data_IF_531822913799
#
_entry.id   IF_531822913799
#
_cell.length_a   1.000
_cell.length_b   1.000
_cell.length_c   1.000
_cell.angle_alpha   90.00
_cell.angle_beta   90.00
_cell.angle_gamma   90.00
#
_symmetry.space_group_name_H-M   'P 1'
#
loop_
_entity.id
_entity.type
_entity.pdbx_description
1 polymer ?
#
# COMPACT_ATOMS: atom_id res chain seq x y z
N UNK A 1 -0.87 -6.82 -23.91
CA UNK A 1 -0.58 -6.67 -22.57
C UNK A 1 -1.57 -7.22 -21.53
N UNK A 2 -0.76 -8.31 -20.55
CA UNK A 2 -1.16 -8.65 -19.46
C UNK A 2 -0.06 -8.17 -18.53
N UNK A 3 -1.00 -6.86 -18.19
CA UNK A 3 -0.17 -6.54 -17.05
C UNK A 3 -0.33 -7.72 -15.61
N UNK A 4 0.45 -8.16 -15.62
CA UNK A 4 0.37 -9.37 -14.14
C UNK A 4 0.02 -9.03 -13.17
N UNK A 5 -1.34 -9.05 -13.18
CA UNK A 5 -2.69 -8.71 -11.55
C UNK A 5 -1.53 -8.92 -10.41
N UNK A 6 -0.03 -8.25 -10.09
CA UNK A 6 0.31 -8.08 -8.64
C UNK A 6 -0.98 -8.00 -7.50
N UNK A 7 -1.48 -8.82 -6.98
CA UNK A 7 -2.24 -8.96 -6.06
C UNK A 7 -1.41 -8.40 -5.09
N UNK A 8 -1.96 -6.82 -4.27
CA UNK A 8 -1.07 -6.40 -2.69
C UNK A 8 0.02 -7.43 -2.21
N UNK A 9 1.02 -6.88 -2.06
CA UNK A 9 1.79 -7.86 -0.87
C UNK A 9 1.30 -7.43 0.18
N UNK A 10 0.01 -7.74 0.81
CA UNK A 10 -0.31 -8.08 1.60
C UNK A 10 0.31 -9.34 2.20
N UNK A 11 0.43 -9.72 3.65
CA UNK A 11 1.00 -11.03 3.88
C UNK A 11 0.64 -12.51 2.66
N UNK A 12 0.42 -12.10 1.42
CA UNK A 12 0.50 -13.30 0.57
C UNK A 12 2.06 -13.48 0.02
N UNK A 13 2.37 -14.54 0.34
CA UNK A 13 3.73 -15.13 -0.46
C UNK A 13 3.62 -15.76 -1.85
N UNK A 14 1.85 -15.73 -2.22
CA UNK A 14 1.63 -16.29 -3.47
C UNK A 14 1.72 -16.26 -4.46
N UNK A 15 2.74 -15.05 -5.29
CA UNK A 15 3.75 -14.79 -6.37
C UNK A 15 4.96 -15.56 -6.84
N UNK A 16 4.70 -16.85 -5.76
CA UNK A 16 5.96 -18.00 -5.85
C UNK A 16 4.90 -18.63 -7.00
N UNK A 17 5.18 -18.65 -8.13
CA UNK A 17 5.24 -19.40 -9.27
C UNK A 17 4.91 -20.64 -9.50
N UNK A 18 3.83 -21.62 -8.76
CA UNK A 18 4.03 -23.16 -7.87
C UNK A 18 4.40 -23.95 -9.55
N UNK A 19 4.01 -23.60 -10.88
CA UNK A 19 3.89 -24.68 -12.15
C UNK A 19 5.68 -25.09 -12.41
N UNK A 20 6.76 -24.93 -12.27
CA UNK A 20 8.09 -25.51 -12.72
C UNK A 20 9.40 -25.57 -11.83
N UNK A 21 9.02 -25.50 -10.40
CA UNK A 21 9.91 -25.99 -9.73
C UNK A 21 10.06 -27.19 -9.20
N UNK A 22 11.54 -28.32 -9.07
CA UNK A 22 11.60 -29.31 -9.39
C UNK A 22 11.51 -29.56 -7.54
N UNK A 23 11.15 -30.42 -7.34
CA UNK A 23 10.65 -30.96 -5.98
C UNK A 23 11.58 -30.64 -4.15
N UNK A 24 12.74 -30.47 -4.17
CA UNK A 24 14.36 -30.54 -4.35
C UNK A 24 15.05 -29.68 -3.95
N UNK A 25 14.67 -28.14 -4.38
CA UNK A 25 15.45 -26.98 -3.67
C UNK A 25 14.57 -26.18 -3.51
N UNK A 26 15.59 -25.66 -2.14
CA UNK A 26 15.12 -24.54 -1.29
C UNK A 26 14.87 -22.97 -2.54
N UNK A 27 13.34 -22.99 -2.88
CA UNK A 27 13.33 -21.72 -3.91
C UNK A 27 13.24 -20.70 -3.06
N UNK A 28 14.61 -20.22 -3.19
CA UNK A 28 15.28 -18.78 -2.90
C UNK A 28 14.99 -17.77 -4.19
N UNK A 29 13.86 -17.17 -3.64
CA UNK A 29 13.56 -15.70 -4.93
C UNK A 29 14.09 -14.20 -4.44
N UNK A 30 15.62 -13.99 -4.95
CA UNK A 30 15.69 -12.26 -4.70
C UNK A 30 15.28 -11.38 -5.82
N UNK A 31 14.68 -10.50 -5.49
CA UNK A 31 13.83 -9.19 -6.21
C UNK A 31 14.57 -7.80 -5.43
N UNK A 32 13.66 -7.39 -6.35
CA UNK A 32 14.12 -5.63 -5.84
C UNK A 32 13.58 -4.98 -7.01
N UNK A 33 13.70 -3.42 -6.87
CA UNK A 33 13.25 -2.18 -7.44
C UNK A 33 14.49 -0.91 -6.93
N UNK A 34 14.46 -0.16 -8.08
CA UNK A 34 14.93 0.72 -8.06
C UNK A 34 13.66 1.88 -8.77
N UNK A 35 14.02 3.14 -8.27
CA UNK A 35 12.72 4.17 -8.93
C UNK A 35 13.48 5.51 -8.49
N UNK A 36 14.11 6.04 -9.63
CA UNK A 36 14.62 7.31 -9.63
C UNK A 36 13.72 8.36 -9.77
N UNK A 37 13.63 9.65 -9.43
CA UNK A 37 12.81 10.40 -9.56
C UNK A 37 13.68 11.81 -9.44
N UNK A 38 12.64 12.71 -10.50
CA UNK A 38 13.29 14.09 -10.72
C UNK A 38 12.00 14.73 -10.15
N UNK A 39 12.10 15.70 -9.27
CA UNK A 39 11.06 16.82 -8.62
C UNK A 39 11.66 18.37 -9.68
N UNK A 40 10.14 18.78 -10.01
CA UNK A 40 10.35 20.00 -10.82
C UNK A 40 9.23 20.89 -9.98
N UNK A 41 9.20 21.81 -8.71
CA UNK A 41 8.20 22.27 -8.19
C UNK A 41 8.84 23.61 -8.03
N UNK A 42 7.57 24.45 -7.49
CA UNK A 42 8.07 26.60 -7.30
C UNK A 42 8.85 26.51 -6.17
N UNK A 43 9.48 25.22 -5.42
CA UNK A 43 10.71 25.23 -4.59
C UNK A 43 11.91 25.20 -5.34
N UNK A 44 12.89 26.26 -5.06
CA UNK A 44 14.20 26.46 -5.37
C UNK A 44 15.04 25.42 -5.94
N UNK A 45 14.88 24.06 -5.04
CA UNK A 45 15.45 23.01 -5.28
C UNK A 45 15.06 22.25 -6.14
N UNK A 46 15.68 22.06 -7.75
CA UNK A 46 15.28 20.26 -8.04
C UNK A 46 16.08 19.75 -7.98
N UNK A 47 15.68 18.41 -7.69
CA UNK A 47 16.75 17.31 -7.50
C UNK A 47 16.86 15.76 -7.87
N UNK A 48 17.55 15.24 -8.35
CA UNK A 48 17.55 14.01 -8.75
C UNK A 48 17.50 12.61 -7.27
N UNK A 49 16.41 12.20 -7.35
CA UNK A 49 16.92 11.09 -6.04
C UNK A 49 16.63 9.91 -6.51
N UNK A 50 16.63 8.94 -5.23
CA UNK A 50 16.10 7.45 -5.30
C UNK A 50 14.92 7.68 -4.63
N UNK A 51 13.68 7.49 -5.08
CA UNK A 51 12.29 7.26 -4.18
C UNK A 51 12.31 6.38 -3.63
N UNK A 52 12.73 5.12 -4.41
CA UNK A 52 12.57 3.84 -3.57
C UNK A 52 13.68 2.85 -4.34
N UNK A 53 14.53 2.21 -3.26
CA UNK A 53 15.59 1.71 -3.57
C UNK A 53 15.22 -0.11 -2.04
N UNK A 54 14.83 -1.02 -3.17
CA UNK A 54 14.16 -2.40 -2.16
C UNK A 54 15.48 -3.26 -3.02
N UNK A 55 15.26 -4.34 -1.99
CA UNK A 55 16.06 -5.03 -2.09
C UNK A 55 15.47 -6.28 -1.06
N UNK A 56 14.59 -7.35 -1.54
CA UNK A 56 14.27 -8.45 -0.99
C UNK A 56 14.49 -9.73 -1.03
N UNK A 57 14.20 -11.22 -0.18
CA UNK A 57 14.50 -12.56 -0.70
C UNK A 57 13.34 -12.83 -0.30
N UNK A 58 13.01 -14.21 -0.94
CA UNK A 58 11.36 -14.77 -0.90
C UNK A 58 11.74 -15.81 -1.07
N UNK A 59 10.64 -16.98 -0.45
CA UNK A 59 10.75 -18.39 -0.60
C UNK A 59 9.87 -19.34 -0.07
N UNK A 60 10.27 -20.76 0.15
CA UNK A 60 9.07 -21.43 0.52
C UNK A 60 10.22 -22.62 1.76
N UNK A 61 9.24 -22.80 3.05
CA UNK A 61 10.23 -23.62 3.71
C UNK A 61 9.63 -24.82 3.88
N UNK A 62 9.24 -25.84 3.41
CA UNK A 62 8.64 -27.10 2.90
C UNK A 62 7.38 -26.17 2.49
N UNK A 63 6.90 -27.61 2.27
CA UNK A 63 5.60 -27.29 1.67
C UNK A 63 4.37 -26.18 2.23
N UNK A 64 4.44 -25.94 3.63
CA UNK A 64 3.22 -25.66 4.33
C UNK A 64 3.25 -23.81 4.23
N UNK A 65 5.12 -23.37 4.61
CA UNK A 65 5.42 -22.52 5.24
C UNK A 65 6.46 -21.74 3.77
N UNK A 66 5.98 -20.22 4.16
CA UNK A 66 6.93 -19.29 3.49
C UNK A 66 7.47 -17.97 4.23
N UNK A 67 8.76 -17.50 3.41
CA UNK A 67 8.69 -16.42 4.26
C UNK A 67 9.53 -15.05 3.26
N UNK A 68 9.64 -14.06 3.66
CA UNK A 68 8.93 -12.49 2.90
C UNK A 68 10.34 -11.87 3.84
N UNK A 69 11.58 -11.03 3.21
CA UNK A 69 12.13 -9.86 3.71
C UNK A 69 12.48 -9.10 2.30
N UNK A 70 12.12 -7.67 3.00
CA UNK A 70 12.40 -6.55 2.33
C UNK A 70 13.18 -5.25 2.68
N UNK A 71 14.51 -4.86 2.19
CA UNK A 71 14.98 -3.29 2.80
C UNK A 71 14.69 -2.63 1.93
N UNK A 72 14.66 -1.81 2.46
CA UNK A 72 14.46 -0.20 1.68
C UNK A 72 15.89 0.53 1.71
N UNK A 73 16.34 0.65 1.06
CA UNK A 73 18.04 1.40 1.19
C UNK A 73 17.98 2.58 0.50
N UNK A 74 17.11 3.29 -0.07
CA UNK A 74 17.04 4.80 -0.38
C UNK A 74 17.48 6.01 0.58
N UNK A 75 17.24 6.16 1.48
CA UNK A 75 17.26 7.07 2.62
C UNK A 75 19.32 6.61 3.06
N UNK A 76 19.84 5.68 2.73
CA UNK A 76 21.24 4.71 2.90
C UNK A 76 22.18 5.59 1.53
N UNK A 77 21.66 5.60 0.37
CA UNK A 77 22.07 5.72 -1.01
C UNK A 77 21.59 7.21 -1.23
N UNK A 78 20.39 7.93 -1.01
CA UNK A 78 20.73 9.18 -0.71
C UNK A 78 21.42 10.09 0.48
N UNK A 79 21.86 9.59 1.33
CA UNK A 79 23.08 10.00 2.20
C UNK A 79 22.11 10.78 3.51
N UNK A 80 20.61 10.60 3.41
CA UNK A 80 19.75 11.16 4.72
C UNK A 80 19.64 10.23 5.60
N UNK A 81 19.81 8.81 5.49
CA UNK A 81 19.62 7.89 6.57
C UNK A 81 20.38 6.54 6.55
N UNK A 82 19.68 5.59 7.48
CA UNK A 82 20.24 4.31 7.39
C UNK A 82 19.10 3.31 6.40
N UNK A 83 19.62 2.44 5.64
CA UNK A 83 18.78 1.13 5.24
C UNK A 83 17.61 0.88 6.43
N UNK A 84 17.05 0.28 5.98
CA UNK A 84 15.94 -0.70 7.34
C UNK A 84 14.87 -1.32 6.71
N UNK A 85 14.53 -2.70 7.47
CA UNK A 85 13.78 -3.15 7.72
C UNK A 85 12.27 -2.72 7.16
N UNK A 86 11.70 -2.93 5.94
CA UNK A 86 10.18 -3.05 5.41
C UNK A 86 9.27 -3.87 5.68
N UNK A 87 9.62 -4.83 5.46
CA UNK A 87 8.60 -6.24 5.52
C UNK A 87 9.20 -7.54 5.87
N UNK A 88 9.20 -7.94 6.87
CA UNK A 88 9.70 -9.48 7.53
C UNK A 88 8.75 -10.17 8.08
N UNK A 89 8.20 -11.55 7.54
CA UNK A 89 7.18 -12.44 7.71
C UNK A 89 7.65 -13.59 7.62
N UNK A 90 6.78 -14.62 8.07
CA UNK A 90 6.74 -16.28 8.02
C UNK A 90 5.06 -16.43 7.65
N UNK A 91 4.71 -17.35 6.82
CA UNK A 91 3.24 -17.02 6.68
C UNK A 91 3.28 -18.53 6.25
N UNK A 92 2.20 -19.53 7.27
CA UNK A 92 1.64 -20.68 7.00
C UNK A 92 0.81 -20.87 5.85
N UNK A 93 0.99 -21.37 4.71
CA UNK A 93 0.09 -21.51 3.72
C UNK A 93 -0.38 -22.75 3.48
N UNK A 94 -1.30 -23.95 4.42
CA UNK A 94 -1.46 -24.62 4.12
C UNK A 94 -2.81 -24.98 3.36
N UNK A 95 -3.90 -23.58 4.05
CA UNK A 95 -4.86 -24.18 3.66
C UNK A 95 -5.73 -22.51 2.97
N UNK A 96 -6.08 -22.54 2.01
CA UNK A 96 -5.84 -21.02 0.82
C UNK A 96 -7.20 -20.19 1.07
N UNK A 97 -7.88 -20.59 2.46
CA UNK A 97 -9.18 -20.23 3.07
C UNK A 97 -8.65 -19.20 4.35
N UNK A 98 -7.62 -19.94 4.73
CA UNK A 98 -7.11 -19.35 6.12
C UNK A 98 -5.19 -19.35 6.46
N UNK A 99 -4.58 -18.26 5.83
CA UNK A 99 -3.28 -18.48 5.73
C UNK A 99 -3.23 -17.75 7.67
N UNK A 100 -2.03 -18.11 7.73
CA UNK A 100 -1.52 -17.09 8.80
C UNK A 100 -0.01 -16.56 8.84
N UNK A 101 0.24 -15.43 8.59
CA UNK A 101 1.20 -14.55 8.48
C UNK A 101 1.80 -13.86 9.83
N UNK A 102 2.94 -14.01 10.66
CA UNK A 102 3.21 -13.38 11.98
C UNK A 102 4.70 -12.95 11.29
N UNK A 103 4.99 -11.43 11.73
CA UNK A 103 6.09 -10.75 11.48
C UNK A 103 5.82 -9.12 11.46
N UNK A 104 6.12 -7.99 10.40
CA UNK A 104 6.15 -6.86 10.28
C UNK A 104 5.98 -7.12 8.38
N UNK A 105 4.41 -6.16 8.49
CA UNK A 105 3.95 -5.97 6.85
C UNK A 105 2.84 -4.84 7.20
N UNK A 106 2.25 -4.98 6.06
CA UNK A 106 1.67 -3.99 5.62
C UNK A 106 0.13 -4.42 6.37
N UNK A 107 -0.13 -3.62 7.05
CA UNK A 107 -1.71 -3.21 7.25
C UNK A 107 -2.67 -3.72 6.84
N UNK A 108 -3.79 -4.59 6.57
CA UNK A 108 -4.75 -5.40 5.72
C UNK A 108 -5.59 -3.94 5.48
N UNK A 109 -5.21 -2.78 5.08
CA UNK A 109 -6.32 -1.83 5.08
C UNK A 109 -6.22 -0.93 3.68
N UNK A 110 -7.57 -0.90 2.36
CA UNK A 110 -7.76 0.08 1.37
C UNK A 110 -7.11 -0.82 0.55
N UNK A 111 -7.49 -0.80 -0.66
CA UNK A 111 -6.87 -0.54 -1.90
C UNK A 111 -5.37 -0.10 -2.19
N UNK A 112 -5.03 1.07 -2.21
CA UNK A 112 -4.26 1.43 -2.51
C UNK A 112 -2.69 1.40 -1.81
N UNK A 113 -3.03 1.71 -0.39
CA UNK A 113 -1.86 0.87 0.40
C UNK A 113 -1.48 -0.72 -0.04
N UNK A 114 -2.42 -1.36 0.03
CA UNK A 114 -2.40 -2.75 -0.82
C UNK A 114 -1.97 -2.83 -1.83
N UNK A 115 -1.93 -2.39 -2.65
CA UNK A 115 -1.33 -2.00 -4.23
C UNK A 115 0.47 -2.06 -3.76
N UNK A 116 1.42 -2.79 -4.63
CA UNK A 116 2.70 -2.53 -4.29
C UNK A 116 3.03 -1.62 -4.72
N UNK A 117 4.19 -0.66 -4.55
CA UNK A 117 4.64 0.51 -4.90
C UNK A 117 5.20 0.62 -6.08
N UNK A 118 5.89 -0.37 -6.77
CA UNK A 118 6.77 -0.30 -8.30
C UNK A 118 5.25 -0.83 -9.02
N UNK A 119 3.59 -1.52 -7.94
CA UNK A 119 2.61 -1.57 -9.25
C UNK A 119 1.46 -0.16 -9.49
N UNK A 120 2.02 0.72 -8.47
CA UNK A 120 1.05 2.17 -8.53
C UNK A 120 1.07 2.95 -9.84
N UNK A 121 -0.41 3.46 -10.22
CA UNK A 121 -0.45 3.86 -11.42
C UNK A 121 0.04 5.27 -11.60
N UNK A 122 0.26 5.73 -10.26
CA UNK A 122 0.85 7.14 -9.97
C UNK A 122 1.92 7.07 -9.13
N UNK A 123 3.01 8.11 -9.27
CA UNK A 123 4.16 7.79 -8.48
C UNK A 123 3.58 8.09 -7.03
N UNK A 124 3.25 8.82 -6.56
CA UNK A 124 2.55 8.59 -4.81
C UNK A 124 1.51 8.01 -4.90
N UNK A 125 1.04 7.93 -3.47
CA UNK A 125 -0.63 7.67 -3.47
C UNK A 125 -1.25 8.58 -3.01
N UNK A 126 -2.81 8.48 -3.25
CA UNK A 126 -3.39 9.86 -2.72
C UNK A 126 -3.42 9.87 -1.23
N UNK A 127 -3.29 11.28 -0.93
CA UNK A 127 -2.81 12.17 -0.01
C UNK A 127 -3.55 11.32 1.18
N UNK A 128 -5.11 11.21 0.78
CA UNK A 128 -5.93 10.06 2.17
C UNK A 128 -5.49 8.85 2.23
N UNK A 129 -4.47 7.96 1.49
CA UNK A 129 -4.83 6.64 1.80
C UNK A 129 -2.98 6.85 2.45
N UNK A 130 -2.49 8.10 2.37
CA UNK A 130 -0.81 7.96 2.81
C UNK A 130 -1.01 8.35 4.03
N UNK A 131 -2.21 10.01 4.82
CA UNK A 131 -2.44 10.76 5.78
C UNK A 131 -3.01 9.44 6.82
N UNK A 132 -3.65 8.75 6.40
CA UNK A 132 -5.31 8.37 7.12
C UNK A 132 -4.93 6.93 7.34
N UNK A 133 -3.95 6.20 6.60
CA UNK A 133 -3.74 5.06 6.55
C UNK A 133 -2.62 5.04 7.16
N UNK A 134 -1.79 5.67 7.83
CA UNK A 134 -0.55 5.55 8.21
C UNK A 134 -0.59 5.05 10.08
N UNK A 135 -0.05 4.46 10.72
CA UNK A 135 0.87 3.60 9.94
C UNK A 135 0.71 2.57 8.79
N UNK A 136 1.41 2.82 7.59
CA UNK A 136 1.08 1.32 6.94
C UNK A 136 1.47 -0.18 7.00
N UNK A 137 3.03 0.03 7.68
CA UNK A 137 3.00 -1.19 8.45
C UNK A 137 2.95 -1.24 9.74
N UNK A 138 3.48 -2.52 10.48
CA UNK A 138 3.83 -2.61 11.69
C UNK A 138 4.06 -4.06 11.55
N UNK A 139 4.45 -4.58 12.91
CA UNK A 139 4.38 -6.22 13.24
C UNK A 139 3.05 -6.32 14.27
N UNK A 140 2.85 -7.72 13.46
CA UNK A 140 1.71 -8.28 14.20
C UNK A 140 1.21 -9.71 13.43
N UNK A 141 0.33 -10.30 14.27
CA UNK A 141 -0.01 -11.56 13.21
C UNK A 141 -1.63 -11.26 12.97
N UNK A 142 -1.47 -11.85 11.11
CA UNK A 142 -2.64 -11.56 10.56
C UNK A 142 -3.22 -13.16 10.11
N UNK A 143 -4.45 -13.27 9.57
CA UNK A 143 -5.23 -14.44 9.16
C UNK A 143 -5.42 -13.58 7.84
N UNK A 144 -5.86 -14.53 6.90
CA UNK A 144 -6.10 -14.14 5.11
C UNK A 144 -6.71 -15.20 4.71
N UNK A 145 -7.81 -14.97 3.64
CA UNK A 145 -7.97 -16.42 2.93
C UNK A 145 -8.22 -15.53 1.52
N UNK A 146 -8.88 -15.96 0.84
CA UNK A 146 -9.03 -16.11 -0.84
C UNK A 146 -7.31 -15.87 -1.57
N UNK A 147 -7.82 -15.87 -2.98
CA UNK A 147 -6.79 -15.72 -3.77
C UNK A 147 -7.55 -15.00 -4.87
N UNK A 148 -6.82 -14.46 -6.21
CA UNK A 148 -7.19 -13.78 -7.43
C UNK A 148 -8.01 -14.46 -8.11
N UNK A 149 -8.65 -16.05 -7.60
CA UNK A 149 -9.85 -16.66 -8.44
C UNK A 149 -11.07 -17.05 -7.52
N UNK A 150 -10.88 -16.21 -6.00
CA UNK A 150 -11.76 -16.41 -5.57
C UNK A 150 -12.66 -15.27 -5.70
N UNK A 151 -14.26 -15.30 -5.66
CA UNK A 151 -15.03 -14.18 -5.42
C UNK A 151 -14.74 -13.04 -4.43
N UNK A 152 -14.79 -14.01 -3.06
CA UNK A 152 -14.33 -13.48 -1.71
C UNK A 152 -13.33 -13.76 -0.89
N UNK A 153 -12.74 -12.62 -0.71
CA UNK A 153 -10.83 -12.42 -0.16
C UNK A 153 -11.08 -11.44 1.57
N UNK A 154 -10.32 -12.01 2.16
CA UNK A 154 -10.43 -11.33 3.33
C UNK A 154 -9.16 -11.35 3.92
N UNK A 155 -8.65 -10.40 4.85
CA UNK A 155 -7.45 -10.49 5.86
C UNK A 155 -7.74 -9.63 7.37
N UNK A 156 -7.43 -10.33 8.63
CA UNK A 156 -7.87 -9.49 9.59
C UNK A 156 -6.36 -9.89 10.82
N UNK A 157 -5.85 -8.43 11.12
CA UNK A 157 -4.58 -8.68 11.56
C UNK A 157 -4.99 -8.01 12.74
N UNK A 158 -3.94 -8.26 13.75
CA UNK A 158 -3.66 -7.65 15.13
C UNK A 158 -2.49 -7.24 15.04
N UNK A 159 -2.36 -5.90 15.71
CA UNK A 159 -0.69 -5.34 15.14
C UNK A 159 -0.53 -4.47 16.48
N UNK A 160 0.57 -4.14 16.95
CA UNK A 160 0.67 -3.69 17.38
C UNK A 160 0.27 -1.87 17.77
N UNK A 161 0.14 -0.81 17.01
CA UNK A 161 -0.29 0.20 16.30
C UNK A 161 0.76 1.05 16.24
N UNK A 162 1.81 0.56 16.65
CA UNK A 162 3.19 2.14 16.70
C UNK A 162 4.00 2.07 15.41
N UNK A 163 4.10 1.30 14.36
CA UNK A 163 4.85 1.29 13.35
C UNK A 163 5.71 0.53 13.07
N UNK A 164 6.65 0.76 12.04
CA UNK A 164 8.11 0.05 11.70
C UNK A 164 8.95 0.39 12.67
N UNK A 165 10.14 -0.67 13.16
CA UNK A 165 10.72 -0.05 13.77
C UNK A 165 10.94 0.45 14.99
N UNK A 166 9.46 0.73 15.46
CA UNK A 166 9.40 1.14 16.85
C UNK A 166 8.53 0.11 18.11
N UNK A 167 9.24 0.05 19.45
CA UNK A 167 8.77 -0.49 20.35
C UNK A 167 7.78 -0.12 20.52
N UNK A 168 6.41 -1.51 21.06
CA UNK A 168 5.24 -1.06 21.06
C UNK A 168 5.07 0.35 22.45
N UNK A 169 4.25 1.10 22.78
CA UNK A 169 4.00 1.94 23.71
C UNK A 169 3.26 1.58 24.57
N UNK A 170 2.31 0.18 24.53
CA UNK A 170 1.20 0.75 24.72
C UNK A 170 0.99 -0.84 25.30
N UNK A 171 0.02 -1.87 26.05
CA UNK A 171 -0.46 -3.19 26.05
C UNK A 171 -1.40 -3.44 25.35
N UNK A 172 -2.31 -2.25 24.45
CA UNK A 172 -3.27 -2.69 23.70
C UNK A 172 -2.80 -3.37 22.36
N UNK A 173 -3.55 -3.63 21.00
CA UNK A 173 -3.62 -4.22 20.02
C UNK A 173 -4.41 -3.82 18.95
N UNK A 174 -3.84 -3.05 18.01
CA UNK A 174 -4.80 -2.96 16.41
C UNK A 174 -5.06 -3.88 16.23
N UNK A 175 -6.28 -3.88 16.22
CA UNK A 175 -7.34 -5.00 15.16
C UNK A 175 -7.88 -3.96 13.96
N UNK A 176 -7.76 -4.69 12.37
CA UNK A 176 -7.61 -4.44 11.84
C UNK A 176 -7.94 -5.68 10.40
N UNK A 177 -9.28 -4.95 9.72
CA UNK A 177 -9.94 -5.96 8.85
C UNK A 177 -10.01 -5.38 7.27
N UNK A 178 -9.88 -6.21 6.46
CA UNK A 178 -10.40 -5.75 5.35
C UNK A 178 -10.72 -6.94 4.37
N UNK A 179 -12.03 -6.85 3.83
CA UNK A 179 -13.07 -7.72 2.70
C UNK A 179 -13.25 -6.90 1.83
N UNK A 180 -13.33 -7.75 0.52
CA UNK A 180 -12.80 -7.66 -1.03
C UNK A 180 -13.69 -8.50 -1.71
N UNK A 181 -15.05 -8.30 -2.28
CA UNK A 181 -15.83 -9.00 -2.93
C UNK A 181 -15.92 -8.75 -4.41
N UNK A 182 -15.33 -9.62 -5.36
CA UNK A 182 -15.23 -9.81 -7.23
C UNK A 182 -17.31 -9.93 -7.64
N UNK A 183 -18.05 -8.83 -7.48
CA UNK A 183 -19.26 -8.71 -7.83
C UNK A 183 -19.21 -9.32 -8.98
N UNK A 184 -18.85 -8.86 -10.37
CA UNK A 184 -18.60 -9.51 -11.35
C UNK A 184 -17.03 -9.37 -12.05
N UNK A 185 -16.97 -9.99 -13.10
CA UNK A 185 -15.40 -9.97 -13.56
C UNK A 185 -14.59 -8.51 -13.57
N UNK A 186 -15.57 -7.91 -14.29
CA UNK A 186 -14.88 -6.26 -14.23
C UNK A 186 -15.34 -5.15 -13.42
N UNK A 187 -15.99 -5.95 -12.07
CA UNK A 187 -16.00 -5.43 -10.71
C UNK A 187 -15.81 -5.92 -9.57
N UNK A 188 -14.79 -5.57 -8.73
CA UNK A 188 -14.56 -5.41 -7.33
C UNK A 188 -14.78 -4.45 -6.45
N UNK A 189 -15.20 -4.70 -5.24
CA UNK A 189 -16.14 -3.51 -3.83
C UNK A 189 -15.18 -4.24 -2.62
N UNK A 190 -14.80 -3.44 -2.14
CA UNK A 190 -14.17 -3.95 -0.81
C UNK A 190 -14.78 -2.60 0.55
N UNK A 191 -14.23 -2.83 1.38
CA UNK A 191 -14.59 -2.49 2.87
C UNK A 191 -13.12 -2.94 3.80
N UNK A 192 -12.76 -1.95 4.29
CA UNK A 192 -11.67 -2.05 5.39
C UNK A 192 -12.43 -1.27 6.86
N UNK A 193 -11.62 -1.98 7.63
CA UNK A 193 -12.29 -1.00 8.92
C UNK A 193 -10.92 -1.33 10.36
N UNK A 194 -10.03 -0.29 11.04
CA UNK A 194 -9.43 -0.23 12.00
C UNK A 194 -10.24 0.05 13.44
N UNK A 195 -9.64 -0.54 14.49
CA UNK A 195 -9.90 -0.30 15.83
C UNK A 195 -8.55 -0.45 16.20
N UNK A 196 -7.75 0.68 16.79
CA UNK A 196 -6.04 0.90 17.36
C UNK A 196 -6.58 1.49 18.82
N UNK A 197 -4.75 1.83 19.40
CA UNK A 197 -4.79 2.87 19.96
C UNK A 197 -3.54 3.47 20.02
N UNK A 198 -3.00 4.62 19.29
CA UNK A 198 -2.06 4.95 18.42
C UNK A 198 -0.77 5.67 19.52
N UNK A 199 -1.02 5.90 20.84
CA UNK A 199 -0.43 6.72 21.79
C UNK A 199 0.16 5.85 23.03
N UNK A 200 -1.43 5.87 23.87
CA UNK A 200 -1.11 4.99 24.66
C UNK A 200 -2.67 4.14 24.63
N UNK A 201 -2.84 3.06 26.18
CA UNK A 201 -3.78 2.38 26.58
C UNK A 201 -5.43 3.45 26.64
N UNK A 202 -5.25 4.51 26.52
CA UNK A 202 -6.63 5.26 26.42
C UNK A 202 -7.06 6.32 25.38
N UNK A 203 -6.35 5.99 24.85
CA UNK A 203 -6.31 7.05 23.18
C UNK A 203 -6.93 5.83 22.06
N UNK A 204 -7.82 5.57 21.82
CA UNK A 204 -8.79 5.21 20.52
C UNK A 204 -8.61 6.07 19.42
N UNK A 205 -8.42 4.97 17.94
CA UNK A 205 -9.18 5.46 16.70
C UNK A 205 -9.65 4.43 15.88
N UNK A 206 -10.94 4.97 14.97
CA UNK A 206 -11.32 4.69 14.42
C UNK A 206 -11.11 4.51 12.92
N UNK A 207 -10.78 3.98 12.10
CA UNK A 207 -10.59 4.32 10.71
C UNK A 207 -11.78 3.15 9.54
N UNK A 208 -12.49 3.93 9.10
CA UNK A 208 -13.23 3.60 8.24
C UNK A 208 -12.82 3.10 6.39
N UNK A 209 -12.84 2.59 5.74
CA UNK A 209 -12.32 2.17 4.33
C UNK A 209 -13.67 1.70 3.42
N UNK A 210 -13.78 2.15 2.61
CA UNK A 210 -14.72 1.88 1.19
C UNK A 210 -13.85 1.97 -0.10
N UNK A 211 -13.73 1.57 -1.26
CA UNK A 211 -12.73 0.55 -2.24
C UNK A 211 -13.87 0.48 -3.47
N UNK A 212 -13.52 0.77 -4.71
CA UNK A 212 -14.20 0.37 -5.37
C UNK A 212 -12.78 0.13 -6.76
N UNK A 213 -13.19 -0.87 -7.20
CA UNK A 213 -12.17 -1.40 -9.01
C UNK A 213 -12.80 -1.67 -10.22
N UNK A 214 -12.84 -1.45 -11.14
CA UNK A 214 -13.33 -1.31 -12.33
C UNK A 214 -12.09 -1.56 -13.77
N UNK A 215 -12.66 -2.45 -14.07
CA UNK A 215 -11.45 -3.08 -15.21
C UNK A 215 -12.50 -3.67 -16.72
N UNK A 216 -12.53 -2.62 -17.78
CA UNK A 216 -13.69 -2.97 -18.37
C UNK A 216 -11.67 -2.57 -19.57
N UNK A 217 -11.43 -4.45 -20.22
CA UNK A 217 -10.82 -4.42 -21.35
C UNK A 217 -9.28 -3.48 -20.41
N UNK A 218 -9.24 -2.25 -21.37
CA UNK A 218 -7.93 -1.26 -21.63
C UNK A 218 -8.06 -0.30 -19.83
N UNK A 219 -9.52 -0.17 -19.95
CA UNK A 219 -10.08 1.08 -18.77
C UNK A 219 -9.51 0.35 -17.33
N UNK A 220 -9.21 1.04 -16.64
CA UNK A 220 -9.43 0.86 -14.99
C UNK A 220 -9.84 2.34 -14.35
N UNK A 221 -10.70 1.82 -13.06
CA UNK A 221 -11.15 2.72 -12.46
C UNK A 221 -11.26 2.33 -11.38
N UNK A 222 -10.58 3.09 -10.26
CA UNK A 222 -10.40 2.70 -9.01
C UNK A 222 -10.85 4.01 -8.05
N UNK A 223 -10.93 4.07 -6.65
CA UNK A 223 -11.56 5.15 -5.92
C UNK A 223 -11.32 4.08 -4.38
N UNK A 224 -11.42 5.30 -3.58
CA UNK A 224 -11.31 4.91 -1.90
C UNK A 224 -12.20 5.93 -1.50
N UNK A 225 -12.67 5.85 -0.22
CA UNK A 225 -13.47 6.90 0.66
C UNK A 225 -12.90 6.57 1.71
N UNK A 226 -12.13 6.87 2.52
CA UNK A 226 -11.46 6.68 4.29
C UNK A 226 -11.73 7.95 4.74
N UNK A 227 -12.90 6.95 6.25
CA UNK A 227 -13.10 8.39 7.29
C UNK A 227 -12.33 7.99 8.50
N UNK A 228 -12.13 8.58 9.26
CA UNK A 228 -11.06 8.78 10.70
C UNK A 228 -10.99 9.30 11.32
N UNK A 229 -11.24 8.70 12.64
CA UNK A 229 -11.53 9.33 14.00
C UNK A 229 -11.10 9.09 14.91
N UNK A 230 -10.89 9.65 16.16
CA UNK A 230 -9.82 9.69 17.53
C UNK A 230 -8.78 10.10 17.48
N UNK A 231 -7.79 9.82 18.21
CA UNK A 231 -6.24 10.16 18.23
C UNK A 231 -5.26 9.59 17.33
N UNK A 232 -4.74 10.44 17.00
CA UNK A 232 -3.41 9.91 15.79
C UNK A 232 -1.71 9.91 15.40
N UNK A 233 -1.41 8.94 15.58
CA UNK A 233 0.14 8.99 15.51
C UNK A 233 -0.12 8.37 14.03
N UNK A 234 1.02 9.22 13.26
CA UNK A 234 1.37 8.59 11.87
C UNK A 234 2.52 7.86 12.05
N UNK A 235 3.55 7.73 13.29
CA UNK A 235 4.73 6.57 13.71
C UNK A 235 5.81 7.13 12.34
N UNK A 236 6.91 6.22 12.46
CA UNK A 236 7.63 6.21 11.81
C UNK A 236 7.45 5.21 10.74
N UNK A 237 7.63 4.91 8.93
CA UNK A 237 7.44 3.78 8.35
C UNK A 237 6.75 3.91 7.71
N UNK A 238 6.72 4.17 6.51
CA UNK A 238 5.88 3.65 5.50
C UNK A 238 4.43 4.72 4.37
N UNK A 239 5.04 6.05 4.83
CA UNK A 239 4.48 6.69 3.44
C UNK A 239 5.00 6.92 2.32
N UNK A 240 4.23 6.61 1.33
CA UNK A 240 4.97 7.10 -0.18
C UNK A 240 5.63 8.48 -0.60
N UNK A 241 5.65 9.29 0.89
CA UNK A 241 6.46 10.90 0.57
C UNK A 241 5.66 11.70 0.57
N UNK A 242 4.37 11.31 0.97
CA UNK A 242 3.60 13.32 1.70
C UNK A 242 4.14 13.70 2.95
N UNK A 243 4.14 15.12 2.93
CA UNK A 243 4.62 15.74 4.17
C UNK A 243 3.32 15.56 5.13
N UNK A 244 3.77 15.62 6.64
CA UNK A 244 2.88 14.86 7.87
C UNK A 244 2.04 16.28 7.89
N UNK A 245 0.69 16.44 7.39
CA UNK A 245 -0.51 17.56 7.87
C UNK A 245 -0.70 17.20 9.42
N UNK A 246 -1.02 18.31 9.77
CA UNK A 246 -2.02 18.28 11.19
C UNK A 246 -3.28 17.92 11.17
N UNK A 247 -3.54 16.75 11.69
CA UNK A 247 -5.00 16.41 12.43
C UNK A 247 -5.47 16.70 13.22
N UNK A 248 -7.21 16.92 13.01
CA UNK A 248 -7.98 17.06 13.75
C UNK A 248 -8.59 15.96 14.15
N UNK A 249 -9.39 15.52 15.43
CA UNK A 249 -9.98 14.37 15.75
C UNK A 249 -11.12 13.73 14.83
N UNK A 250 -11.47 14.62 13.50
CA UNK A 250 -12.34 14.06 12.22
C UNK A 250 -12.06 14.12 11.14
N UNK A 251 -11.40 13.53 10.81
CA UNK A 251 -11.23 13.50 9.17
C UNK A 251 -11.79 12.39 8.30
N UNK A 252 -11.54 12.57 6.70
CA UNK A 252 -11.78 12.37 5.91
C UNK A 252 -11.27 12.51 4.29
N UNK A 253 -11.22 11.47 3.25
CA UNK A 253 -10.87 12.55 2.12
C UNK A 253 -11.23 10.88 1.28
N UNK A 254 -11.16 11.20 -0.10
CA UNK A 254 -11.54 10.17 -0.96
C UNK A 254 -10.67 10.75 -2.37
N UNK A 255 -10.43 9.49 -3.20
CA UNK A 255 -9.79 9.34 -4.45
C UNK A 255 -10.67 8.87 -5.35
N UNK A 256 -10.57 9.13 -6.54
CA UNK A 256 -11.00 8.48 -7.99
C UNK A 256 -10.00 9.05 -9.38
N UNK A 257 -9.19 7.73 -9.36
CA UNK A 257 -8.12 7.45 -10.74
C UNK A 257 -8.90 7.17 -11.84
N UNK A 258 -8.74 7.04 -12.71
CA UNK A 258 -9.04 6.81 -14.41
C UNK A 258 -7.37 6.72 -14.79
N UNK A 259 -7.43 5.20 -15.40
CA UNK A 259 -6.32 4.83 -16.55
C UNK A 259 -6.66 4.31 -17.36
N UNK A 260 -5.71 4.18 -18.84
CA UNK A 260 -6.35 3.58 -19.89
C UNK A 260 -4.95 2.89 -20.57
N UNK A 261 -5.15 1.90 -20.85
CA UNK A 261 -3.98 1.02 -21.77
C UNK A 261 -3.82 1.66 -23.16
N UNK A 262 -3.29 2.39 -23.63
CA UNK A 262 -3.19 1.96 -25.19
C UNK A 262 -2.26 1.29 -26.00
N UNK A 263 -2.34 0.79 -27.13
CA UNK A 263 -1.33 0.11 -28.08
C UNK A 263 -0.29 0.23 -27.99
N UNK A 264 0.11 1.66 -27.63
CA UNK A 264 1.04 2.67 -27.80
C UNK A 264 2.33 2.11 -26.66
N UNK A 265 1.90 1.53 -25.68
CA UNK A 265 2.67 0.80 -24.33
C UNK A 265 2.65 2.82 -23.38
N UNK A 266 1.62 3.57 -23.69
CA UNK A 266 1.26 4.62 -23.38
C UNK A 266 0.33 4.27 -22.33
N UNK A 267 -0.14 4.52 -21.14
CA UNK A 267 -0.86 5.04 -20.19
C UNK A 267 -1.45 6.16 -19.35
N UNK A 268 -2.38 6.80 -20.24
CA UNK A 268 -2.36 8.03 -20.01
C UNK A 268 -3.04 7.57 -18.07
N UNK A 269 -3.13 8.87 -17.40
CA UNK A 269 -3.71 8.62 -16.07
C UNK A 269 -4.41 10.12 -15.61
N UNK A 270 -5.25 9.95 -15.20
CA UNK A 270 -5.67 11.01 -14.30
C UNK A 270 -6.34 10.49 -12.67
N UNK A 271 -6.23 11.46 -11.84
CA UNK A 271 -6.48 11.54 -10.81
C UNK A 271 -7.26 12.41 -9.92
N UNK A 272 -8.30 12.33 -9.29
CA UNK A 272 -8.79 13.74 -8.66
C UNK A 272 -9.00 13.33 -7.05
N UNK A 273 -8.58 13.80 -6.43
CA UNK A 273 -8.60 13.47 -4.62
C UNK A 273 -8.86 14.86 -4.23
N UNK A 274 -9.68 14.30 -2.88
CA UNK A 274 -9.74 15.60 -1.43
C UNK A 274 -8.93 14.94 -0.42
N UNK A 275 -8.94 15.77 0.72
CA UNK A 275 -8.32 15.60 2.17
C UNK A 275 -8.96 16.17 2.72
N UNK A 276 -9.67 16.39 3.89
CA UNK A 276 -10.65 16.93 4.87
C UNK A 276 -9.47 16.90 6.12
N UNK A 277 -8.25 17.26 6.81
CA UNK A 277 -7.52 16.84 7.75
C UNK A 277 -8.28 17.15 9.52
N UNK A 278 -9.57 17.46 9.13
CA UNK A 278 -10.39 18.65 9.92
C UNK A 278 -11.95 18.67 9.72
N UNK A 279 -12.67 17.97 10.06
CA UNK A 279 -14.10 18.01 9.28
C UNK A 279 -14.93 19.27 10.25
N UNK A 280 -14.41 19.14 11.45
CA UNK A 280 -14.89 20.09 12.76
C UNK A 280 -14.57 21.02 12.41
N UNK A 281 -13.86 22.00 11.72
CA UNK A 281 -13.50 22.84 11.47
C UNK A 281 -13.55 23.52 9.89
N UNK A 282 -14.45 23.84 9.37
CA UNK A 282 -14.61 24.41 7.84
C UNK A 282 -13.32 24.78 7.38
N UNK A 283 -12.53 24.19 6.19
CA UNK A 283 -11.89 24.70 5.05
C UNK A 283 -10.50 24.91 5.92
N UNK A 284 -10.49 24.45 7.28
CA UNK A 284 -9.05 25.07 7.46
C UNK A 284 -8.03 23.13 7.03
N UNK A 285 -7.42 23.33 6.05
CA UNK A 285 -6.14 22.51 5.65
C UNK A 285 -6.88 21.41 4.50
N UNK A 286 -7.84 21.90 4.82
CA UNK A 286 -8.91 21.37 3.01
C UNK A 286 -7.99 21.65 2.09
N UNK A 287 -7.48 20.11 1.22
CA UNK A 287 -6.90 20.07 -0.21
C UNK A 287 -7.96 19.36 -0.95
N UNK A 288 -7.93 19.76 -2.20
CA UNK A 288 -8.19 18.79 -3.33
C UNK A 288 -7.28 19.32 -4.60
N UNK A 289 -6.76 17.87 -5.18
CA UNK A 289 -5.92 18.01 -6.35
C UNK A 289 -6.19 16.93 -7.14
N UNK A 290 -5.78 18.12 -8.51
CA UNK A 290 -5.71 17.03 -9.67
C UNK A 290 -4.37 16.29 -10.05
N UNK A 291 -4.19 15.21 -10.53
CA UNK A 291 -3.31 14.63 -10.54
C UNK A 291 -3.14 14.14 -12.41
N UNK A 292 -2.89 14.82 -13.85
CA UNK A 292 -2.68 14.26 -14.93
C UNK A 292 -1.58 13.97 -15.02
N UNK A 293 -1.33 12.63 -15.96
CA UNK A 293 -0.21 11.52 -16.05
C UNK A 293 -0.27 10.48 -16.90
N UNK A 294 1.43 10.31 -17.52
CA UNK A 294 1.64 9.18 -18.01
C UNK A 294 2.36 8.39 -17.59
N UNK A 295 2.35 7.48 -17.83
CA UNK A 295 3.06 6.09 -18.31
C UNK A 295 3.18 5.77 -19.15
N UNK A 296 4.88 5.17 -19.38
CA UNK A 296 4.96 4.79 -20.74
C UNK A 296 6.00 3.42 -20.28
N UNK A 297 5.35 2.13 -21.08
CA UNK A 297 6.55 0.51 -20.88
C UNK A 297 7.52 0.60 -21.57
N UNK A 298 8.32 0.84 -20.96
CA UNK A 298 9.61 0.33 -22.24
C UNK A 298 9.55 -1.36 -22.32
N UNK A 299 9.35 -2.00 -21.29
CA UNK A 299 8.74 -3.49 -20.85
C UNK A 299 8.23 -3.94 -19.94
N UNK A 300 8.40 -4.75 -19.60
CA UNK A 300 7.45 -5.54 -18.27
C UNK A 300 8.22 -4.91 -17.31
N UNK A 301 9.38 -5.13 -17.40
CA UNK A 301 10.20 -4.30 -16.19
C UNK A 301 10.76 -3.02 -15.54
N UNK A 302 10.51 -2.22 -17.13
CA UNK A 302 10.86 -0.56 -16.88
C UNK A 302 9.84 0.42 -17.28
N UNK A 303 9.44 1.23 -16.65
CA UNK A 303 8.73 2.00 -17.23
C UNK A 303 8.92 3.57 -16.65
N UNK A 304 8.60 4.56 -16.99
CA UNK A 304 9.08 6.00 -17.01
C UNK A 304 7.36 6.23 -16.59
N UNK A 305 7.59 7.02 -15.12
CA UNK A 305 6.11 7.71 -15.20
C UNK A 305 6.43 8.89 -14.87
N UNK A 306 5.36 10.07 -15.96
CA UNK A 306 5.05 11.31 -15.72
C UNK A 306 4.21 11.66 -15.18
N UNK A 307 3.66 12.67 -13.98
CA UNK A 307 2.81 13.13 -13.30
C UNK A 307 2.94 14.76 -13.01
N UNK A 308 1.93 15.76 -13.40
CA UNK A 308 1.80 16.70 -12.85
C UNK A 308 0.88 16.58 -12.20
N UNK A 309 0.85 17.37 -11.28
CA UNK A 309 -0.04 17.56 -9.90
C UNK A 309 -0.67 18.98 -9.53
N UNK A 310 -2.10 19.82 -9.06
CA UNK A 310 -1.96 21.00 -9.01
C UNK A 310 -3.24 20.70 -8.05
N UNK A 311 -3.05 21.40 -7.00
CA UNK A 311 -3.93 21.78 -5.70
C UNK A 311 -4.88 22.64 -6.96
N UNK A 312 -6.00 22.85 -6.26
CA UNK A 312 -7.63 23.30 -7.27
C UNK A 312 -7.72 24.27 -6.14
#
# INVERSE_FOLDING_TARGET
>A
FQISNTFAQGCDGDDIDTKNDSINAPNIKIFGYLQTQYNYGSSDINTITFKRARLGVRGKVKDDFSYYFMLEASPFIGGVGSAYLMDAFVTYNKYNWAKISVGSFKQPFGLEVNTPCNGLTTIDRSIVSDQLIAPQRDFGVTILGGNKYTKFSYAVALMNGRGLNAVDNNTKKDIIGRATYKIADFMTIGGSYRHGYPNNNNDTRDTYGAEMLLKFNNLKIQGEYIYDEGDYNRAAGGGCGSEPVELGKKRDGAYIMVSYDTKWKIQPVFKYEYFDPNIDVKKIGYQEMMTLGANYFINESVRIQLNYQSHI
#
